data_IF_879089338210
#
_entry.id   IF_879089338210
#
_cell.length_a   1.000
_cell.length_b   1.000
_cell.length_c   1.000
_cell.angle_alpha   90.00
_cell.angle_beta   90.00
_cell.angle_gamma   90.00
#
_symmetry.space_group_name_H-M   'P 1'
#
loop_
_entity.id
_entity.type
_entity.pdbx_description
1 polymer ?
#
# COMPACT_ATOMS: atom_id res chain seq x y z
N UNK A 1 60.45 7.73 24.85
CA UNK A 1 59.68 7.64 23.45
C UNK A 1 58.90 7.12 23.68
N UNK A 2 57.51 7.47 22.36
CA UNK A 2 56.21 6.27 22.56
C UNK A 2 56.10 5.54 21.65
N UNK A 3 55.65 3.89 22.35
CA UNK A 3 54.62 3.61 21.21
C UNK A 3 53.96 2.36 21.67
N UNK A 4 52.81 2.10 22.34
CA UNK A 4 52.19 1.32 22.56
C UNK A 4 50.94 1.22 21.37
N UNK A 5 50.87 -0.20 20.85
CA UNK A 5 49.76 -0.53 19.61
C UNK A 5 48.50 -0.09 19.49
N UNK A 6 48.34 -0.05 18.73
CA UNK A 6 46.86 0.75 18.07
C UNK A 6 45.75 0.05 17.60
N UNK A 7 44.76 -0.08 18.09
CA UNK A 7 43.42 -0.90 17.67
C UNK A 7 43.33 -2.67 17.94
N UNK A 8 43.89 -2.79 19.26
CA UNK A 8 43.01 -3.31 20.26
C UNK A 8 41.51 -3.31 20.30
N UNK A 9 40.56 -4.29 19.66
CA UNK A 9 38.89 -4.52 20.20
C UNK A 9 38.40 -2.82 20.33
N UNK A 10 37.77 -2.92 19.19
CA UNK A 10 36.68 -2.03 19.13
C UNK A 10 35.28 -2.84 18.96
N UNK A 11 34.31 -2.45 19.44
CA UNK A 11 33.12 -2.90 19.82
C UNK A 11 32.24 -1.88 18.57
N UNK A 12 31.67 -2.13 17.53
CA UNK A 12 30.69 -1.08 16.72
C UNK A 12 29.69 -0.50 17.83
N UNK A 13 29.58 0.44 18.37
CA UNK A 13 28.83 0.96 19.12
C UNK A 13 27.03 1.31 18.54
N UNK A 14 26.22 1.23 19.26
CA UNK A 14 24.76 1.43 18.72
C UNK A 14 24.45 2.82 18.92
N UNK A 15 23.79 3.08 17.70
CA UNK A 15 23.18 4.09 17.35
C UNK A 15 21.75 4.79 18.24
N UNK A 16 22.49 5.15 19.62
CA UNK A 16 21.63 5.53 20.44
C UNK A 16 21.20 7.11 19.95
N UNK A 17 19.78 7.47 19.51
CA UNK A 17 19.32 8.95 19.31
C UNK A 17 18.48 8.73 20.07
N UNK A 18 18.62 10.37 20.48
CA UNK A 18 17.90 11.12 21.97
C UNK A 18 16.51 10.73 21.23
N UNK A 19 15.24 10.32 21.93
CA UNK A 19 13.92 10.48 21.67
C UNK A 19 13.86 11.98 22.40
N UNK A 20 12.71 12.45 20.68
CA UNK A 20 12.27 13.81 20.74
C UNK A 20 10.58 13.43 21.30
N UNK A 21 9.77 14.13 22.44
CA UNK A 21 8.98 13.49 23.57
C UNK A 21 7.87 13.98 22.37
N UNK A 22 7.04 12.48 21.67
CA UNK A 22 5.54 12.91 21.97
C UNK A 22 4.69 13.23 23.04
N UNK A 23 3.87 13.52 22.69
CA UNK A 23 3.16 13.80 24.00
C UNK A 23 1.82 12.57 23.91
N UNK A 24 2.06 11.67 25.34
CA UNK A 24 1.62 10.69 25.80
C UNK A 24 -0.31 10.85 25.47
N UNK A 25 -0.72 10.09 25.29
CA UNK A 25 -2.28 9.77 24.29
C UNK A 25 -3.31 9.24 25.61
N UNK A 26 -2.95 8.93 26.87
CA UNK A 26 -3.53 8.15 27.95
C UNK A 26 -4.59 9.57 28.19
N UNK A 27 -5.38 9.62 27.54
CA UNK A 27 -7.03 10.22 28.47
C UNK A 27 -8.31 9.58 28.35
N UNK A 28 -8.63 9.37 29.23
CA UNK A 28 -9.92 8.19 29.29
C UNK A 28 -11.00 9.23 29.34
N UNK A 29 -11.83 8.91 28.21
CA UNK A 29 -13.27 9.82 28.31
C UNK A 29 -14.02 9.74 29.60
N UNK A 30 -14.00 11.07 30.61
CA UNK A 30 -14.76 11.22 31.60
C UNK A 30 -16.18 11.52 31.55
N UNK A 31 -16.95 11.50 32.06
CA UNK A 31 -18.34 11.36 32.23
C UNK A 31 -19.16 13.14 32.15
N UNK A 32 -19.37 13.53 30.47
CA UNK A 32 -19.92 15.17 30.45
C UNK A 32 -20.72 15.60 32.08
N UNK A 33 -20.55 16.60 32.29
CA UNK A 33 -21.29 17.37 33.26
C UNK A 33 -21.84 18.91 32.47
N UNK A 34 -23.12 19.30 32.74
CA UNK A 34 -23.29 20.48 32.20
C UNK A 34 -23.25 21.67 33.65
N UNK A 35 -22.90 22.93 33.08
CA UNK A 35 -22.60 23.68 33.92
C UNK A 35 -23.70 24.56 34.30
N UNK A 36 -23.83 25.20 35.65
CA UNK A 36 -25.07 25.97 35.98
C UNK A 36 -25.33 27.15 35.16
N UNK A 37 -26.61 27.75 34.86
CA UNK A 37 -26.78 29.15 34.82
C UNK A 37 -26.81 30.22 36.36
N UNK A 38 -27.42 31.54 36.05
CA UNK A 38 -27.20 32.17 36.76
C UNK A 38 -28.05 33.40 36.14
N UNK A 39 -28.89 34.19 36.54
CA UNK A 39 -29.83 34.74 36.26
C UNK A 39 -30.03 37.04 36.58
N UNK A 40 -30.74 37.35 35.85
CA UNK A 40 -30.89 39.05 36.52
C UNK A 40 -30.00 39.96 35.90
N UNK A 41 -31.02 41.14 35.65
CA UNK A 41 -32.06 41.57 35.65
C UNK A 41 -32.20 42.49 34.37
N UNK A 42 -33.75 43.13 34.39
CA UNK A 42 -34.24 43.50 32.84
C UNK A 42 -34.76 44.82 32.05
N UNK A 43 -35.37 44.40 31.57
CA UNK A 43 -36.49 45.75 31.25
C UNK A 43 -36.11 47.07 29.93
N UNK A 44 -36.59 47.25 28.78
CA UNK A 44 -37.47 46.88 27.94
C UNK A 44 -37.64 48.26 26.98
N UNK A 45 -38.46 48.23 25.65
CA UNK A 45 -38.86 47.62 24.94
C UNK A 45 -39.52 47.43 23.47
N UNK A 46 -39.81 46.37 23.12
CA UNK A 46 -40.54 46.53 21.64
C UNK A 46 -39.56 46.75 20.28
N UNK A 47 -39.65 46.27 18.87
CA UNK A 47 -41.00 45.92 18.21
C UNK A 47 -41.03 45.09 17.29
N UNK A 48 -42.61 44.65 16.78
CA UNK A 48 -42.94 44.20 15.97
C UNK A 48 -42.84 42.94 15.38
N UNK A 49 -43.04 41.71 15.59
CA UNK A 49 -43.18 40.04 14.67
C UNK A 49 -43.41 40.24 13.40
N UNK A 50 -43.24 38.85 13.21
CA UNK A 50 -43.39 38.16 11.73
C UNK A 50 -45.30 37.64 11.73
N UNK A 51 -46.23 37.75 10.88
CA UNK A 51 -46.72 35.80 10.59
C UNK A 51 -46.83 35.57 8.91
N UNK A 52 -47.45 35.07 8.79
CA UNK A 52 -47.10 34.31 6.98
C UNK A 52 -48.13 33.50 6.79
N UNK A 53 -48.18 33.12 5.81
CA UNK A 53 -49.23 32.39 4.66
C UNK A 53 -50.71 32.72 3.98
N UNK A 54 -51.00 32.37 3.23
CA UNK A 54 -52.09 32.53 2.46
C UNK A 54 -52.31 32.22 0.76
N UNK A 55 -52.96 32.31 0.03
CA UNK A 55 -52.78 31.38 -1.72
C UNK A 55 -53.81 32.48 -2.31
N UNK A 56 -53.28 32.69 -3.69
CA UNK A 56 -53.69 32.46 -5.44
C UNK A 56 -54.52 33.66 -5.29
N UNK A 57 -54.32 34.47 -6.56
CA UNK A 57 -54.94 34.47 -7.84
C UNK A 57 -54.63 35.64 -8.77
N UNK A 58 -54.79 35.58 -10.66
CA UNK A 58 -54.78 36.02 -11.65
C UNK A 58 -55.30 37.80 -12.11
N UNK A 59 -55.63 38.56 -12.91
CA UNK A 59 -54.86 37.91 -13.90
C UNK A 59 -54.34 39.29 -14.61
N UNK A 60 -53.74 38.78 -15.89
CA UNK A 60 -53.35 40.08 -17.08
C UNK A 60 -54.35 40.89 -17.73
N UNK A 61 -53.90 41.49 -18.90
CA UNK A 61 -53.13 41.39 -20.19
C UNK A 61 -52.08 42.36 -21.43
N UNK A 62 -51.36 42.02 -22.01
CA UNK A 62 -51.57 42.86 -23.68
C UNK A 62 -50.45 43.33 -24.29
N UNK A 63 -49.77 43.85 -25.12
CA UNK A 63 -49.43 43.21 -26.56
C UNK A 63 -48.05 44.24 -27.09
N UNK A 64 -47.74 42.89 -27.90
CA UNK A 64 -46.55 43.26 -29.18
C UNK A 64 -45.67 44.86 -29.13
N UNK A 65 -45.12 44.26 -30.62
CA UNK A 65 -44.78 43.57 -31.21
C UNK A 65 -43.19 43.27 -31.47
N UNK A 66 -42.24 42.60 -32.51
CA UNK A 66 -41.99 42.94 -33.94
C UNK A 66 -40.95 41.48 -34.46
N UNK A 67 -40.55 41.53 -35.50
CA UNK A 67 -39.91 40.53 -36.16
C UNK A 67 -39.03 40.18 -37.11
N UNK A 68 -38.07 39.52 -37.05
CA UNK A 68 -37.44 38.01 -38.40
C UNK A 68 -36.62 38.42 -39.38
N UNK A 69 -35.61 37.87 -40.16
CA UNK A 69 -34.39 36.52 -40.28
C UNK A 69 -33.89 36.61 -41.44
N UNK A 70 -33.02 35.51 -40.84
CA UNK A 70 -32.61 34.38 -42.00
C UNK A 70 -30.76 35.16 -43.42
N UNK A 71 -30.57 34.10 -43.82
CA UNK A 71 -29.52 32.81 -43.84
C UNK A 71 -29.14 32.28 -45.08
N UNK A 72 -28.25 31.73 -45.63
CA UNK A 72 -27.25 30.63 -46.79
C UNK A 72 -25.82 30.47 -46.58
N UNK A 73 -25.36 29.68 -47.65
CA UNK A 73 -25.37 28.22 -48.02
C UNK A 73 -24.11 27.87 -48.84
N UNK A 74 -23.53 26.89 -48.59
CA UNK A 74 -22.82 25.91 -49.54
C UNK A 74 -21.76 26.63 -50.71
N UNK A 75 -20.76 25.30 -51.00
CA UNK A 75 -20.18 24.60 -51.50
C UNK A 75 -18.69 24.49 -51.81
N UNK A 76 -17.62 23.43 -52.20
CA UNK A 76 -17.48 22.57 -52.33
C UNK A 76 -15.94 21.41 -52.03
N UNK A 77 -15.68 20.29 -52.52
CA UNK A 77 -14.37 19.84 -52.46
C UNK A 77 -13.29 20.07 -53.57
N UNK A 78 -12.48 18.67 -53.65
CA UNK A 78 -11.35 18.34 -53.39
C UNK A 78 -10.21 17.16 -54.03
N UNK A 79 -9.01 17.82 -53.46
CA UNK A 79 -7.67 17.12 -53.90
C UNK A 79 -6.30 17.69 -53.09
N UNK A 80 -5.62 16.98 -53.53
CA UNK A 80 -4.57 15.68 -53.34
C UNK A 80 -2.60 16.05 -53.54
N UNK A 81 -2.29 15.29 -52.83
CA UNK A 81 -0.78 14.86 -53.26
C UNK A 81 0.73 16.33 -52.55
N UNK A 82 1.36 15.11 -51.96
CA UNK A 82 2.99 15.53 -52.21
C UNK A 82 3.52 16.66 -50.96
N UNK A 83 4.82 16.62 -50.55
CA UNK A 83 5.92 17.62 -50.43
C UNK A 83 6.89 16.87 -51.40
N UNK A 84 8.46 16.98 -50.62
CA UNK A 84 8.76 17.32 -49.57
C UNK A 84 9.85 18.74 -49.64
N UNK A 85 11.18 19.07 -49.33
CA UNK A 85 11.97 18.83 -48.52
C UNK A 85 12.96 19.22 -47.77
N UNK A 86 13.97 19.19 -46.87
CA UNK A 86 14.96 19.67 -46.52
C UNK A 86 15.89 20.11 -47.80
N UNK A 87 17.14 20.42 -47.94
CA UNK A 87 17.36 21.80 -46.51
C UNK A 87 19.22 21.93 -46.67
N UNK A 88 19.93 22.56 -46.04
CA UNK A 88 21.60 22.23 -46.64
C UNK A 88 22.16 23.43 -47.07
N UNK A 89 23.48 23.87 -47.14
CA UNK A 89 24.53 25.01 -47.04
C UNK A 89 24.24 26.00 -46.57
N UNK A 90 25.41 27.31 -46.16
CA UNK A 90 26.52 26.93 -46.04
C UNK A 90 27.70 27.87 -45.16
N UNK A 91 28.62 27.79 -44.92
CA UNK A 91 29.80 28.09 -44.18
C UNK A 91 30.22 29.30 -45.80
N UNK A 92 31.68 29.71 -45.00
CA UNK A 92 31.44 30.86 -44.14
C UNK A 92 31.62 32.59 -44.19
N UNK A 93 31.96 32.74 -43.42
CA UNK A 93 33.41 34.59 -43.63
C UNK A 93 33.71 34.93 -42.03
N UNK A 94 34.42 35.67 -41.70
CA UNK A 94 35.05 36.48 -40.46
C UNK A 94 35.96 37.58 -40.84
N UNK A 95 36.70 38.39 -40.26
CA UNK A 95 36.86 37.92 -38.78
C UNK A 95 36.92 39.33 -38.02
N UNK A 96 37.14 39.39 -36.64
CA UNK A 96 37.16 40.24 -35.73
C UNK A 96 36.26 41.25 -35.47
N UNK A 97 36.19 42.14 -33.68
CA UNK A 97 36.92 42.23 -32.91
C UNK A 97 36.58 42.47 -31.45
N UNK A 98 36.59 41.93 -30.14
CA UNK A 98 36.68 42.31 -28.68
C UNK A 98 36.21 40.86 -27.55
N UNK A 99 37.00 40.86 -26.63
CA UNK A 99 36.54 40.76 -25.09
C UNK A 99 36.48 41.33 -24.12
N UNK A 100 37.14 40.56 -22.85
CA UNK A 100 36.91 39.19 -22.52
C UNK A 100 36.61 39.06 -20.99
N UNK A 101 36.58 37.77 -20.71
CA UNK A 101 36.79 36.53 -19.35
C UNK A 101 35.63 37.31 -18.38
N UNK A 102 34.76 36.62 -17.79
CA UNK A 102 33.93 36.52 -17.09
C UNK A 102 33.08 35.06 -16.35
N UNK A 103 32.90 33.86 -15.88
CA UNK A 103 32.39 33.53 -14.94
C UNK A 103 32.06 33.72 -13.56
N UNK A 104 31.39 33.40 -12.52
CA UNK A 104 30.48 32.22 -12.34
C UNK A 104 29.36 32.63 -12.46
N UNK A 105 28.37 31.89 -12.24
CA UNK A 105 26.81 31.95 -11.22
C UNK A 105 26.69 30.55 -10.59
N UNK A 106 25.58 31.16 -9.60
CA UNK A 106 25.18 29.88 -8.38
C UNK A 106 24.11 30.30 -7.92
N UNK A 107 23.46 29.20 -7.14
CA UNK A 107 22.29 29.16 -6.41
C UNK A 107 21.01 30.05 -6.63
N UNK A 108 20.19 29.72 -6.10
CA UNK A 108 18.78 30.09 -5.29
C UNK A 108 17.86 30.87 -6.21
N UNK A 109 16.62 31.31 -6.08
CA UNK A 109 15.73 31.25 -4.74
C UNK A 109 14.41 31.11 -4.94
N UNK A 110 13.57 30.76 -4.16
CA UNK A 110 11.88 30.89 -3.96
C UNK A 110 10.86 31.53 -3.07
N UNK A 111 10.34 32.09 -3.54
CA UNK A 111 9.64 33.38 -2.95
C UNK A 111 8.41 33.12 -1.73
N UNK A 112 9.38 33.33 -0.62
CA UNK A 112 8.33 33.56 0.90
C UNK A 112 7.72 34.58 1.30
N UNK A 113 6.93 34.86 1.72
CA UNK A 113 6.03 35.68 2.35
C UNK A 113 7.03 36.90 3.21
N UNK A 114 6.06 37.94 3.13
CA UNK A 114 6.57 38.68 4.12
C UNK A 114 6.57 39.25 5.79
N UNK A 115 6.98 39.68 6.51
CA UNK A 115 6.52 40.54 7.62
C UNK A 115 6.81 41.88 7.66
N UNK A 116 5.99 42.42 8.80
CA UNK A 116 6.16 43.92 8.23
C UNK A 116 7.66 44.46 9.10
N UNK A 117 8.41 45.13 8.93
CA UNK A 117 9.47 46.46 9.62
C UNK A 117 8.60 46.84 11.08
N UNK A 118 9.62 46.80 12.23
CA UNK A 118 9.29 47.56 13.28
C UNK A 118 10.42 48.66 12.73
N UNK A 119 9.89 49.86 13.50
CA UNK A 119 10.78 51.24 13.55
C UNK A 119 12.08 51.41 14.68
N UNK A 120 13.13 51.70 14.16
CA UNK A 120 13.93 52.38 15.48
C UNK A 120 13.45 53.49 16.18
N UNK A 121 13.80 53.74 17.38
CA UNK A 121 13.83 54.80 18.06
C UNK A 121 14.94 54.71 18.59
N UNK A 122 15.71 56.43 19.21
CA UNK A 122 17.09 56.42 19.60
C UNK A 122 17.13 56.14 21.42
N UNK A 123 18.45 55.39 21.76
CA UNK A 123 18.70 55.40 22.65
C UNK A 123 18.88 55.87 23.55
N UNK A 124 18.13 56.93 24.98
CA UNK A 124 18.72 57.45 26.00
C UNK A 124 19.31 56.82 26.69
N UNK A 125 20.39 57.53 27.79
CA UNK A 125 20.95 56.49 28.57
C UNK A 125 20.59 56.27 29.28
N UNK A 126 20.92 55.00 30.12
CA UNK A 126 20.36 54.29 31.77
C UNK A 126 21.53 54.36 32.57
N UNK A 127 21.82 55.36 33.60
CA UNK A 127 22.36 55.38 34.32
C UNK A 127 22.91 54.10 35.23
N UNK A 128 24.44 54.53 35.90
CA UNK A 128 25.06 53.09 36.17
C UNK A 128 24.38 52.89 37.89
N UNK A 129 24.32 52.06 37.71
CA UNK A 129 23.88 51.46 38.83
C UNK A 129 25.35 50.87 40.36
N UNK A 130 25.29 51.26 41.16
CA UNK A 130 26.16 51.50 42.22
C UNK A 130 26.45 49.64 42.69
N UNK A 131 27.92 49.72 43.09
CA UNK A 131 27.88 47.71 44.20
C UNK A 131 27.46 48.04 45.25
N UNK A 132 26.98 46.66 45.37
CA UNK A 132 26.20 46.16 46.33
C UNK A 132 27.10 44.93 46.43
N UNK A 133 27.54 44.83 48.04
CA UNK A 133 28.23 43.51 48.75
C UNK A 133 27.94 41.94 48.71
N UNK A 134 28.84 41.69 48.70
CA UNK A 134 28.23 40.67 48.31
C UNK A 134 27.72 39.68 49.42
N UNK A 135 27.04 38.24 49.27
CA UNK A 135 25.79 38.16 50.71
C UNK A 135 26.91 37.44 51.46
N UNK A 136 26.09 36.78 52.91
CA UNK A 136 26.43 36.48 53.93
C UNK A 136 26.46 35.02 54.03
N UNK A 137 27.53 33.90 54.66
CA UNK A 137 27.13 32.50 54.72
C UNK A 137 26.44 31.71 55.79
N UNK A 138 25.58 30.96 55.33
CA UNK A 138 25.08 30.38 56.88
C UNK A 138 25.62 29.30 57.69
N UNK A 139 25.19 29.66 59.00
CA UNK A 139 26.14 28.60 59.71
C UNK A 139 25.63 27.16 59.59
N UNK A 140 26.95 26.58 60.45
CA UNK A 140 27.27 25.12 60.34
C UNK A 140 26.44 24.29 61.64
N UNK A 141 26.33 23.34 61.13
CA UNK A 141 25.50 22.39 61.77
C UNK A 141 26.57 21.78 62.92
N UNK A 142 26.46 21.51 63.65
CA UNK A 142 27.08 20.79 64.97
C UNK A 142 28.28 19.13 65.06
N UNK A 143 28.72 19.55 65.36
CA UNK A 143 30.03 18.51 65.29
C UNK A 143 29.68 16.77 65.75
N UNK A 144 28.73 15.90 65.43
CA UNK A 144 28.30 14.96 66.12
C UNK A 144 29.40 13.72 65.93
N UNK A 145 29.81 12.86 66.64
CA UNK A 145 30.47 12.19 66.93
C UNK A 145 30.43 11.00 65.72
N UNK A 146 31.99 10.67 64.81
CA UNK A 146 31.88 9.48 64.04
C UNK A 146 31.45 8.31 64.60
N UNK A 147 31.04 7.15 64.37
CA UNK A 147 30.39 5.87 64.47
C UNK A 147 31.03 5.01 63.37
N UNK A 148 31.65 3.66 63.66
CA UNK A 148 32.11 2.99 62.52
C UNK A 148 30.96 2.75 61.43
N UNK A 149 31.68 2.51 60.14
CA UNK A 149 30.27 2.93 58.97
C UNK A 149 29.74 0.98 58.66
N UNK A 150 28.47 1.01 58.95
CA UNK A 150 27.90 -0.03 58.44
C UNK A 150 27.61 -0.11 56.87
N UNK A 151 28.27 -0.79 55.68
CA UNK A 151 28.29 -0.70 54.23
C UNK A 151 26.66 -1.38 54.07
N UNK A 152 25.99 -0.07 53.86
CA UNK A 152 24.37 -0.57 52.89
C UNK A 152 24.70 -0.77 51.43
N UNK A 153 24.74 -2.47 51.72
CA UNK A 153 25.00 -3.40 49.86
C UNK A 153 23.87 -2.79 49.68
N UNK A 154 24.01 -2.06 48.24
CA UNK A 154 23.09 -1.82 47.54
C UNK A 154 23.13 -3.26 46.86
N UNK A 155 21.90 -4.16 47.41
CA UNK A 155 21.39 -4.84 45.99
C UNK A 155 21.11 -5.28 44.76
N UNK A 156 22.70 -5.58 44.01
CA UNK A 156 21.99 -5.43 42.67
C UNK A 156 20.49 -6.20 42.26
N UNK A 157 19.25 -5.62 41.38
CA UNK A 157 18.58 -6.21 40.71
C UNK A 157 19.44 -7.13 39.42
N UNK A 158 19.40 -8.13 39.46
CA UNK A 158 19.53 -9.15 38.69
C UNK A 158 19.43 -8.98 37.53
N UNK A 159 19.45 -8.69 36.67
CA UNK A 159 19.05 -9.10 34.91
C UNK A 159 17.74 -9.80 35.14
N UNK A 160 16.60 -9.47 35.00
CA UNK A 160 15.82 -10.59 35.17
C UNK A 160 15.24 -10.68 33.02
N UNK A 161 16.08 -11.36 32.51
CA UNK A 161 16.28 -12.26 31.69
C UNK A 161 15.04 -13.23 31.48
N UNK A 162 13.79 -12.56 30.88
CA UNK A 162 12.46 -13.01 31.35
C UNK A 162 12.69 -13.85 29.76
N UNK A 163 12.89 -15.37 30.18
CA UNK A 163 12.70 -16.07 29.28
C UNK A 163 12.11 -16.15 27.89
N UNK A 164 12.22 -15.46 26.31
CA UNK A 164 11.30 -15.31 25.29
C UNK A 164 10.19 -16.37 25.05
N UNK A 165 9.18 -16.58 25.89
CA UNK A 165 8.16 -16.97 25.65
C UNK A 165 7.53 -17.72 24.11
N UNK A 166 8.16 -18.74 24.11
CA UNK A 166 7.76 -18.63 22.44
C UNK A 166 6.57 -19.65 22.03
N UNK A 167 5.79 -18.10 21.82
CA UNK A 167 4.32 -18.58 21.41
C UNK A 167 3.89 -19.25 20.65
N UNK A 168 5.28 -19.91 19.76
CA UNK A 168 4.62 -20.31 18.61
C UNK A 168 3.98 -22.34 18.96
N UNK A 169 4.76 -23.15 20.38
CA UNK A 169 4.49 -24.16 20.25
C UNK A 169 2.67 -24.71 20.79
N UNK A 170 1.30 -23.74 20.97
CA UNK A 170 0.30 -23.82 21.35
C UNK A 170 -0.89 -24.26 19.85
N UNK A 171 -0.84 -23.23 18.84
CA UNK A 171 -1.81 -23.78 17.69
C UNK A 171 -0.88 -24.00 16.50
N UNK A 172 0.24 -25.24 16.70
CA UNK A 172 0.55 -25.66 15.15
C UNK A 172 -0.35 -26.75 15.05
N UNK A 173 -1.04 -27.73 16.02
CA UNK A 173 -2.29 -28.45 15.62
C UNK A 173 -3.16 -28.04 14.20
N UNK A 174 -4.00 -26.82 15.00
CA UNK A 174 -4.89 -25.73 14.62
C UNK A 174 -4.27 -25.16 12.87
N UNK A 175 -3.06 -24.55 13.18
CA UNK A 175 -2.22 -24.02 11.64
C UNK A 175 -2.79 -25.32 10.51
N UNK A 176 -1.91 -26.79 10.66
CA UNK A 176 -1.49 -27.59 10.20
C UNK A 176 -3.78 -27.97 10.10
N UNK A 177 -4.67 -27.81 10.33
CA UNK A 177 -6.06 -28.11 10.22
C UNK A 177 -6.30 -27.31 9.54
N UNK A 178 -6.54 -25.58 9.67
CA UNK A 178 -6.78 -24.61 8.93
C UNK A 178 -6.22 -24.55 7.64
N UNK A 179 -4.90 -25.03 7.38
CA UNK A 179 -4.17 -25.19 6.35
C UNK A 179 -4.64 -26.79 5.33
N UNK A 180 -4.92 -27.59 5.90
CA UNK A 180 -5.44 -28.47 5.37
C UNK A 180 -7.01 -28.65 5.03
N UNK A 181 -7.28 -27.70 5.81
CA UNK A 181 -9.14 -27.47 5.03
C UNK A 181 -9.14 -26.26 3.99
N UNK A 182 -8.00 -25.37 4.13
CA UNK A 182 -8.35 -24.47 3.14
C UNK A 182 -8.05 -25.31 1.71
N UNK A 183 -6.83 -26.21 1.68
CA UNK A 183 -6.19 -27.30 0.66
C UNK A 183 -7.73 -27.83 0.16
N UNK A 184 -8.07 -28.44 1.14
CA UNK A 184 -9.16 -29.44 0.53
C UNK A 184 -10.60 -28.46 -0.13
N UNK A 185 -10.77 -27.42 0.71
CA UNK A 185 -11.60 -26.63 -0.25
C UNK A 185 -11.18 -26.32 -1.35
N UNK A 186 -10.20 -25.90 -2.11
CA UNK A 186 -9.65 -25.82 -3.42
C UNK A 186 -9.43 -26.69 -4.10
N UNK A 187 -8.99 -28.48 -3.80
CA UNK A 187 -8.81 -29.46 -4.48
C UNK A 187 -10.26 -30.30 -4.84
N UNK A 188 -11.07 -30.35 -3.59
CA UNK A 188 -11.83 -31.11 -3.40
C UNK A 188 -13.24 -30.86 -4.93
N UNK A 189 -13.37 -29.49 -4.43
CA UNK A 189 -14.41 -29.11 -6.31
C UNK A 189 -13.23 -29.08 -7.17
N UNK A 190 -12.43 -28.69 -7.48
CA UNK A 190 -11.66 -28.74 -8.41
C UNK A 190 -11.63 -30.17 -9.16
N UNK A 191 -11.58 -31.00 -8.79
CA UNK A 191 -11.52 -32.66 -9.24
C UNK A 191 -12.74 -33.33 -9.42
N UNK A 192 -14.06 -32.32 -8.39
CA UNK A 192 -14.93 -33.87 -8.04
C UNK A 192 -16.38 -32.44 -8.04
N UNK A 193 -16.25 -31.66 -8.22
CA UNK A 193 -17.28 -30.52 -8.84
C UNK A 193 -17.01 -29.31 -9.53
N UNK A 194 -16.37 -29.53 -10.46
CA UNK A 194 -15.82 -28.37 -11.06
C UNK A 194 -16.75 -26.55 -10.65
N UNK A 195 -17.97 -26.47 -10.55
CA UNK A 195 -19.33 -25.55 -10.62
C UNK A 195 -19.08 -24.89 -9.13
N UNK A 196 -18.27 -25.79 -8.06
CA UNK A 196 -18.37 -25.23 -7.41
C UNK A 196 -16.70 -25.02 -6.77
N UNK A 197 -16.26 -24.82 -7.52
CA UNK A 197 -14.27 -24.27 -7.72
C UNK A 197 -14.50 -22.70 -7.77
N UNK A 198 -15.40 -22.59 -9.16
CA UNK A 198 -15.68 -20.92 -9.46
C UNK A 198 -16.81 -20.69 -8.15
N UNK A 199 -17.33 -21.06 -7.60
CA UNK A 199 -17.98 -20.34 -6.58
C UNK A 199 -17.03 -20.65 -5.24
N UNK A 200 -15.79 -21.67 -5.26
CA UNK A 200 -14.75 -21.50 -4.25
C UNK A 200 -14.05 -20.34 -4.63
N UNK A 201 -13.73 -19.61 -5.65
CA UNK A 201 -12.93 -18.48 -6.48
C UNK A 201 -13.23 -17.30 -6.22
N UNK A 202 -14.81 -17.18 -6.70
CA UNK A 202 -15.59 -16.24 -6.67
C UNK A 202 -15.73 -15.54 -4.95
N UNK A 203 -16.06 -16.83 -3.90
CA UNK A 203 -15.86 -16.41 -2.41
C UNK A 203 -14.74 -16.06 -2.17
N UNK A 204 -13.55 -16.62 -2.42
CA UNK A 204 -12.10 -16.37 -1.57
C UNK A 204 -11.49 -14.54 -2.65
N UNK A 205 -12.09 -13.90 -3.98
CA UNK A 205 -11.89 -13.02 -4.55
C UNK A 205 -13.05 -11.90 -3.89
N UNK A 206 -14.20 -12.28 -3.30
CA UNK A 206 -15.11 -11.25 -2.45
C UNK A 206 -14.36 -11.27 -0.76
N UNK A 207 -13.71 -12.22 -0.42
CA UNK A 207 -12.78 -12.02 0.77
C UNK A 207 -12.15 -11.17 0.75
N UNK A 208 -10.83 -11.43 -0.26
CA UNK A 208 -9.72 -10.96 -0.62
C UNK A 208 -10.06 -9.28 -1.20
N UNK A 209 -11.52 -8.52 -1.48
CA UNK A 209 -11.39 -7.41 -1.53
C UNK A 209 -11.94 -6.72 -0.42
N UNK A 210 -12.98 -7.30 0.38
CA UNK A 210 -13.30 -7.05 1.67
C UNK A 210 -12.03 -6.48 2.80
N UNK A 211 -10.97 -7.56 2.63
CA UNK A 211 -9.93 -7.57 3.51
C UNK A 211 -8.78 -6.40 2.69
N UNK A 212 -8.47 -6.73 1.36
CA UNK A 212 -8.16 -5.55 1.05
C UNK A 212 -8.45 -3.91 0.75
N UNK A 213 -10.25 -4.06 0.71
CA UNK A 213 -10.69 -2.42 0.84
C UNK A 213 -10.48 -2.15 2.65
N UNK A 214 -10.86 -3.21 3.48
CA UNK A 214 -10.59 -3.05 4.52
C UNK A 214 -8.82 -2.20 5.29
N UNK A 215 -8.26 -3.24 4.71
CA UNK A 215 -6.50 -2.33 4.91
C UNK A 215 -6.49 -0.93 4.39
N UNK A 216 -6.88 -0.67 3.64
CA UNK A 216 -6.75 0.57 2.36
C UNK A 216 -7.32 1.20 3.17
N UNK A 217 -8.74 1.35 3.99
CA UNK A 217 -9.12 2.27 4.62
C UNK A 217 -8.41 3.06 5.95
N UNK A 218 -7.70 2.62 6.37
CA UNK A 218 -6.53 2.75 7.41
C UNK A 218 -6.09 4.19 6.79
N UNK A 219 -5.97 4.43 5.35
CA UNK A 219 -5.00 5.29 4.82
C UNK A 219 -5.82 6.34 5.04
N UNK A 220 -7.32 6.39 5.11
CA UNK A 220 -8.07 6.93 4.93
C UNK A 220 -8.95 7.35 3.39
N UNK A 221 -8.66 6.23 2.46
CA UNK A 221 -8.85 6.13 1.15
C UNK A 221 -10.61 4.91 1.68
N UNK A 222 -11.70 5.56 0.72
CA UNK A 222 -12.83 4.88 1.44
C UNK A 222 -13.23 4.09 -0.20
N UNK A 223 -12.88 2.93 -1.20
CA UNK A 223 -13.19 2.73 -2.02
C UNK A 223 -14.49 1.96 -1.83
N UNK A 224 -15.83 1.98 -2.80
CA UNK A 224 -17.05 1.62 -2.84
C UNK A 224 -17.09 0.09 -3.01
N UNK A 225 -17.03 -0.59 -1.71
CA UNK A 225 -17.23 -1.94 -1.24
C UNK A 225 -18.10 -2.87 -2.48
N UNK A 226 -19.31 -2.34 -2.51
CA UNK A 226 -20.22 -3.43 -2.93
C UNK A 226 -20.36 -3.31 -4.74
N UNK A 227 -19.76 -2.24 -5.85
CA UNK A 227 -19.13 -2.07 -6.86
C UNK A 227 -18.00 -3.17 -6.91
N UNK A 228 -17.25 -2.73 -6.15
CA UNK A 228 -15.78 -3.55 -6.18
C UNK A 228 -16.26 -5.35 -5.97
N UNK A 229 -17.00 -5.49 -5.08
CA UNK A 229 -17.05 -6.85 -4.94
C UNK A 229 -18.26 -7.91 -5.86
N UNK A 230 -19.50 -7.00 -6.42
CA UNK A 230 -19.78 -7.58 -7.50
C UNK A 230 -19.15 -7.64 -8.61
N UNK A 231 -18.73 -6.03 -8.90
CA UNK A 231 -17.99 -6.58 -10.07
C UNK A 231 -16.53 -7.71 -10.53
N UNK A 232 -16.21 -7.83 -9.37
CA UNK A 232 -14.85 -8.62 -9.04
C UNK A 232 -15.46 -10.53 -9.06
N UNK A 233 -16.75 -10.32 -8.78
CA UNK A 233 -17.59 -12.04 -8.64
C UNK A 233 -17.57 -12.36 -10.40
N UNK A 234 -18.36 -10.66 -11.30
CA UNK A 234 -18.66 -10.55 -12.66
C UNK A 234 -17.83 -10.88 -13.70
N UNK A 235 -16.31 -10.77 -13.07
CA UNK A 235 -15.01 -10.70 -13.82
C UNK A 235 -14.52 -11.38 -14.11
N UNK A 236 -14.69 -12.79 -12.25
CA UNK A 236 -14.11 -13.79 -12.71
C UNK A 236 -14.66 -14.64 -13.35
N UNK A 237 -16.56 -14.90 -13.43
CA UNK A 237 -17.46 -15.33 -13.83
C UNK A 237 -17.24 -15.43 -15.47
N UNK A 238 -16.98 -13.90 -15.91
CA UNK A 238 -16.76 -13.41 -17.75
C UNK A 238 -15.38 -14.40 -17.82
N UNK A 239 -14.33 -14.33 -16.93
CA UNK A 239 -13.27 -14.69 -17.40
C UNK A 239 -13.47 -16.33 -17.82
N UNK A 240 -14.04 -16.90 -16.64
CA UNK A 240 -14.19 -18.35 -16.75
C UNK A 240 -14.92 -19.12 -17.93
N UNK A 241 -16.23 -18.30 -18.49
CA UNK A 241 -17.06 -18.60 -19.60
C UNK A 241 -16.43 -17.86 -20.70
N UNK A 242 -16.13 -16.77 -20.91
CA UNK A 242 -15.86 -16.20 -22.08
C UNK A 242 -14.28 -15.73 -22.55
N UNK A 243 -13.19 -15.56 -21.24
CA UNK A 243 -11.84 -15.75 -21.64
C UNK A 243 -11.06 -14.53 -21.51
N UNK A 244 -10.49 -14.23 -22.13
CA UNK A 244 -9.43 -13.00 -21.79
C UNK A 244 -9.60 -11.86 -22.46
N UNK A 245 -10.79 -11.55 -23.36
CA UNK A 245 -11.53 -10.45 -23.31
C UNK A 245 -12.38 -9.88 -22.85
N UNK A 246 -13.54 -11.05 -21.94
CA UNK A 246 -14.44 -10.89 -20.92
C UNK A 246 -14.09 -10.57 -19.65
N UNK A 247 -12.51 -11.32 -19.47
CA UNK A 247 -12.01 -10.05 -18.32
C UNK A 247 -11.53 -8.91 -18.39
N UNK A 248 -10.79 -8.77 -19.21
CA UNK A 248 -10.40 -7.74 -19.75
C UNK A 248 -11.95 -6.38 -19.54
N UNK A 249 -12.97 -6.55 -19.80
CA UNK A 249 -13.91 -6.16 -19.85
C UNK A 249 -14.69 -6.41 -18.68
N UNK A 250 -14.56 -7.37 -17.85
CA UNK A 250 -14.97 -7.55 -16.46
C UNK A 250 -14.11 -6.05 -15.48
N UNK A 251 -12.90 -6.60 -15.81
CA UNK A 251 -11.78 -5.36 -14.98
C UNK A 251 -12.51 -3.70 -15.71
N UNK A 252 -13.05 -3.57 -16.60
CA UNK A 252 -13.52 -1.95 -17.39
C UNK A 252 -14.45 -1.66 -16.32
N UNK A 253 -15.54 -2.97 -16.58
CA UNK A 253 -16.85 -2.61 -15.97
C UNK A 253 -16.67 -1.91 -14.69
N UNK A 254 -16.26 -3.07 -13.95
CA UNK A 254 -15.92 -2.78 -12.42
C UNK A 254 -15.27 -1.63 -12.31
N UNK A 255 -14.28 -1.04 -13.11
CA UNK A 255 -13.81 0.38 -12.92
C UNK A 255 -14.70 1.38 -12.98
N UNK A 256 -15.55 1.38 -14.11
CA UNK A 256 -16.21 2.13 -14.19
C UNK A 256 -17.19 2.39 -13.67
N UNK A 257 -18.29 0.93 -12.90
CA UNK A 257 -18.86 1.00 -12.22
C UNK A 257 -18.18 1.58 -10.55
N UNK A 258 -16.77 1.42 -9.85
CA UNK A 258 -16.90 2.17 -8.94
C UNK A 258 -16.95 3.30 -9.18
N UNK A 259 -16.35 4.09 -10.20
CA UNK A 259 -16.37 5.19 -10.78
C UNK A 259 -17.96 6.49 -10.64
N UNK A 260 -18.52 5.30 -11.18
CA UNK A 260 -20.45 5.90 -11.17
C UNK A 260 -20.46 6.08 -10.13
N UNK A 261 -20.23 5.13 -9.14
CA UNK A 261 -20.68 4.95 -7.46
C UNK A 261 -20.30 5.80 -7.12
N UNK A 262 -18.91 6.12 -7.06
CA UNK A 262 -18.11 7.23 -6.66
C UNK A 262 -18.97 8.76 -6.99
N UNK A 263 -19.50 9.01 -8.40
CA UNK A 263 -20.32 9.45 -8.17
C UNK A 263 -21.44 10.34 -7.76
N UNK A 264 -22.23 9.26 -6.69
CA UNK A 264 -22.88 9.62 -6.33
C UNK A 264 -23.00 10.07 -4.35
N UNK A 265 -21.47 9.60 -4.22
CA UNK A 265 -21.06 9.70 -2.72
C UNK A 265 -20.71 11.57 -2.54
N UNK A 266 -20.35 12.31 -3.20
CA UNK A 266 -19.94 13.43 -4.01
C UNK A 266 -18.07 13.63 -4.30
N UNK A 267 -16.94 14.84 -3.91
CA UNK A 267 -16.39 15.08 -4.41
C UNK A 267 -15.46 15.16 -3.94
N UNK A 268 -15.34 14.67 -1.80
CA UNK A 268 -14.61 13.96 -1.28
C UNK A 268 -13.61 13.14 -1.44
N UNK A 269 -12.33 13.03 -1.47
CA UNK A 269 -11.65 11.79 -1.66
C UNK A 269 -11.41 11.36 -2.95
N UNK A 270 -12.63 11.78 -3.95
CA UNK A 270 -12.42 11.05 -4.70
C UNK A 270 -11.26 10.20 -5.66
N UNK A 271 -10.42 11.36 -6.49
CA UNK A 271 -9.32 10.40 -6.82
C UNK A 271 -8.50 9.57 -6.12
N UNK A 272 -8.68 9.34 -4.88
CA UNK A 272 -7.83 8.15 -3.89
C UNK A 272 -8.75 7.33 -3.75
N UNK A 273 -9.61 7.60 -3.50
CA UNK A 273 -10.71 6.16 -3.71
C UNK A 273 -11.28 5.69 -4.72
N UNK A 274 -10.77 5.82 -5.81
CA UNK A 274 -10.71 5.28 -7.38
C UNK A 274 -8.92 4.74 -7.72
N UNK A 275 -8.18 5.27 -7.35
CA UNK A 275 -6.97 4.77 -7.22
C UNK A 275 -6.92 3.30 -6.47
N UNK A 276 -6.84 3.18 -4.95
CA UNK A 276 -7.56 2.27 -4.33
C UNK A 276 -8.54 1.55 -4.96
N UNK A 277 -10.09 1.57 -5.36
CA UNK A 277 -10.82 0.99 -6.11
C UNK A 277 -10.13 0.22 -7.31
N UNK A 278 -9.04 0.94 -8.27
CA UNK A 278 -8.48 0.63 -9.41
C UNK A 278 -7.37 -0.49 -9.34
N UNK A 279 -6.49 -0.11 -7.90
CA UNK A 279 -5.73 -1.51 -7.32
C UNK A 279 -6.26 -2.49 -6.66
N UNK A 280 -7.51 -2.06 -5.98
CA UNK A 280 -8.28 -3.72 -5.37
C UNK A 280 -8.51 -4.61 -7.13
N UNK A 281 -9.18 -3.44 -7.93
CA UNK A 281 -9.93 -4.54 -8.99
C UNK A 281 -8.53 -5.31 -9.92
N UNK A 282 -7.55 -4.36 -10.14
CA UNK A 282 -6.80 -5.51 -10.24
C UNK A 282 -5.91 -6.10 -9.81
N UNK A 283 -5.25 -5.81 -8.54
CA UNK A 283 -4.46 -7.12 -7.72
C UNK A 283 -5.11 -8.15 -7.19
N UNK A 284 -6.77 -8.23 -7.21
CA UNK A 284 -7.70 -9.26 -7.11
C UNK A 284 -8.80 -10.01 -7.82
N UNK A 285 -9.77 -9.47 -8.57
CA UNK A 285 -10.45 -10.54 -9.14
C UNK A 285 -9.77 -9.85 -11.02
N UNK A 286 -9.00 -9.06 -11.33
CA UNK A 286 -8.46 -9.09 -12.76
C UNK A 286 -7.04 -10.43 -12.74
N UNK A 287 -6.39 -10.34 -11.49
CA UNK A 287 -5.28 -11.46 -11.75
C UNK A 287 -5.85 -12.92 -11.07
N UNK A 288 -7.13 -13.15 -10.45
CA UNK A 288 -7.73 -14.06 -10.03
C UNK A 288 -9.04 -14.91 -11.09
N UNK A 289 -9.12 -13.96 -12.38
CA UNK A 289 -9.29 -14.17 -13.69
C UNK A 289 -8.59 -14.97 -14.43
N UNK A 290 -7.05 -15.36 -14.42
CA UNK A 290 -6.43 -16.28 -14.91
C UNK A 290 -6.34 -17.69 -14.24
N UNK A 291 -6.55 -17.30 -12.61
CA UNK A 291 -7.36 -18.89 -11.75
C UNK A 291 -8.37 -19.39 -12.38
N UNK A 292 -9.54 -18.53 -12.69
CA UNK A 292 -10.47 -19.21 -13.68
C UNK A 292 -10.19 -19.67 -15.10
N UNK A 293 -9.74 -18.70 -15.67
CA UNK A 293 -9.19 -19.46 -17.51
C UNK A 293 -8.58 -20.65 -17.44
N UNK A 294 -7.49 -20.84 -16.03
CA UNK A 294 -6.88 -21.87 -16.09
C UNK A 294 -7.85 -23.11 -15.58
N UNK A 295 -8.44 -22.83 -14.57
CA UNK A 295 -9.39 -24.16 -14.32
C UNK A 295 -10.82 -24.43 -15.50
N UNK A 296 -11.06 -23.41 -16.59
CA UNK A 296 -11.86 -23.55 -16.90
C UNK A 296 -11.38 -24.09 -18.63
N UNK A 297 -10.18 -24.49 -18.82
CA UNK A 297 -9.30 -25.15 -19.63
C UNK A 297 -9.96 -26.60 -19.77
N UNK A 298 -10.04 -26.90 -21.50
CA UNK A 298 -10.91 -28.22 -21.77
C UNK A 298 -10.41 -29.34 -21.35
N UNK A 299 -10.81 -30.12 -20.77
CA UNK A 299 -10.07 -31.77 -20.34
C UNK A 299 -9.30 -31.25 -19.31
N UNK A 300 -8.48 -30.67 -19.27
CA UNK A 300 -6.89 -30.85 -18.66
C UNK A 300 -7.46 -29.87 -17.52
N UNK A 301 -8.32 -28.62 -16.78
CA UNK A 301 -8.14 -27.23 -16.07
C UNK A 301 -7.97 -27.47 -14.67
N UNK A 302 -8.13 -28.67 -13.98
CA UNK A 302 -8.09 -28.99 -13.31
C UNK A 302 -6.65 -29.63 -12.98
N UNK A 303 -5.75 -30.23 -13.73
CA UNK A 303 -4.36 -30.57 -13.71
C UNK A 303 -3.60 -29.22 -13.87
N UNK A 304 -4.21 -27.89 -14.88
CA UNK A 304 -3.25 -26.95 -15.12
C UNK A 304 -3.39 -26.26 -13.78
N UNK A 305 -4.59 -26.20 -12.70
CA UNK A 305 -4.80 -25.26 -11.78
C UNK A 305 -3.55 -26.12 -10.54
N UNK A 306 -3.77 -27.52 -10.61
CA UNK A 306 -3.04 -28.32 -9.75
C UNK A 306 -1.37 -28.06 -9.87
N UNK A 307 -0.72 -28.54 -11.16
CA UNK A 307 0.77 -27.99 -11.31
C UNK A 307 0.86 -26.60 -10.95
N UNK A 308 0.15 -25.75 -11.22
CA UNK A 308 0.22 -23.67 -11.00
C UNK A 308 0.38 -23.84 -8.95
N UNK A 309 -0.45 -24.35 -8.89
CA UNK A 309 -0.56 -24.43 -6.67
C UNK A 309 0.50 -25.22 -6.61
N UNK A 310 0.85 -26.35 -6.91
CA UNK A 310 2.04 -27.45 -6.63
C UNK A 310 3.43 -26.45 -6.92
N UNK A 311 3.44 -25.88 -8.00
CA UNK A 311 4.88 -24.93 -8.25
C UNK A 311 5.04 -23.95 -7.13
N UNK A 312 3.82 -23.24 -6.58
CA UNK A 312 3.92 -22.19 -5.48
C UNK A 312 4.29 -22.90 -4.31
N UNK A 313 3.82 -23.96 -4.06
CA UNK A 313 3.93 -24.53 -2.64
C UNK A 313 5.32 -24.91 -2.62
N UNK A 314 5.79 -25.54 -3.84
CA UNK A 314 7.21 -26.05 -4.01
C UNK A 314 8.58 -24.52 -3.65
N UNK A 315 8.07 -23.76 -4.30
CA UNK A 315 8.73 -22.12 -4.29
C UNK A 315 9.00 -21.88 -2.70
N UNK A 316 8.26 -21.69 -2.13
CA UNK A 316 7.75 -21.18 -0.87
C UNK A 316 8.75 -22.43 -0.19
N UNK A 317 8.02 -23.44 -0.01
CA UNK A 317 8.78 -24.78 1.34
C UNK A 317 10.27 -24.66 0.63
N UNK A 318 10.77 -24.41 -0.96
CA UNK A 318 12.05 -24.24 -1.11
C UNK A 318 12.70 -23.19 -0.43
N UNK A 319 11.76 -22.32 -0.82
CA UNK A 319 12.28 -20.76 0.12
C UNK A 319 12.64 -20.84 1.20
N UNK A 320 11.46 -21.33 2.17
CA UNK A 320 11.61 -22.00 3.33
C UNK A 320 12.63 -22.70 4.15
N UNK A 321 12.85 -23.97 3.02
CA UNK A 321 14.47 -24.63 3.49
C UNK A 321 15.66 -23.81 3.55
N UNK A 322 15.94 -23.47 2.16
CA UNK A 322 17.10 -22.85 2.41
C UNK A 322 17.36 -21.66 2.85
N UNK A 323 16.37 -20.65 3.22
CA UNK A 323 16.33 -20.06 3.75
C UNK A 323 16.69 -19.74 5.29
N UNK A 324 15.87 -20.96 5.91
CA UNK A 324 16.57 -21.17 7.30
C UNK A 324 17.86 -21.96 7.40
N UNK A 325 18.26 -22.65 6.23
CA UNK A 325 19.44 -23.60 6.41
C UNK A 325 20.84 -22.46 6.31
N UNK A 326 20.47 -21.92 5.05
CA UNK A 326 21.63 -21.22 4.64
C UNK A 326 21.54 -19.38 4.88
N UNK A 327 20.26 -18.78 5.19
CA UNK A 327 19.81 -17.71 4.85
C UNK A 327 21.13 -16.55 5.44
N UNK A 328 21.52 -15.96 4.69
CA UNK A 328 22.68 -14.63 4.90
C UNK A 328 22.66 -13.36 4.36
N UNK A 329 22.14 -13.13 3.13
CA UNK A 329 22.05 -11.88 2.30
C UNK A 329 20.37 -11.52 1.87
N UNK A 330 19.86 -10.75 3.22
CA UNK A 330 18.49 -10.39 3.21
C UNK A 330 18.60 -9.59 1.28
N UNK A 331 17.41 -10.34 0.61
CA UNK A 331 17.10 -9.61 -0.56
C UNK A 331 16.27 -8.09 -0.68
N UNK A 332 15.41 -7.75 0.67
CA UNK A 332 15.01 -6.90 0.32
C UNK A 332 14.39 -6.41 2.02
N UNK A 333 15.74 -5.63 2.34
CA UNK A 333 15.75 -5.14 4.17
C UNK A 333 14.27 -3.97 4.43
N UNK A 334 14.31 -3.17 3.50
CA UNK A 334 13.51 -2.31 3.71
C UNK A 334 11.78 -2.52 3.58
N UNK A 335 11.81 -3.88 3.12
CA UNK A 335 10.47 -4.47 2.43
C UNK A 335 10.02 -5.66 3.11
N UNK A 336 10.97 -6.82 3.04
CA UNK A 336 11.11 -8.06 3.95
C UNK A 336 12.00 -8.77 4.33
N UNK A 337 12.85 -7.99 5.51
CA UNK A 337 14.21 -8.49 6.31
C UNK A 337 13.98 -9.97 6.29
N UNK A 338 13.52 -10.74 5.98
CA UNK A 338 13.68 -12.33 6.06
C UNK A 338 13.50 -12.88 4.80
N UNK A 339 13.20 -12.31 3.59
CA UNK A 339 13.12 -13.35 2.53
C UNK A 339 15.43 -12.68 2.16
N UNK A 340 16.01 -14.02 2.09
CA UNK A 340 17.08 -13.92 1.47
C UNK A 340 17.46 -14.77 0.17
N UNK A 341 18.34 -13.89 -0.69
CA UNK A 341 18.90 -14.63 -1.79
C UNK A 341 19.48 -16.10 -2.17
N UNK A 342 19.96 -16.97 -0.61
CA UNK A 342 19.35 -17.87 -0.44
C UNK A 342 18.60 -18.40 -0.49
N UNK A 343 17.45 -18.12 0.04
CA UNK A 343 16.49 -18.72 0.03
C UNK A 343 15.02 -18.49 -1.29
N UNK A 344 16.01 -17.79 -1.92
CA UNK A 344 15.03 -17.15 -3.53
C UNK A 344 15.77 -18.36 -4.61
N UNK A 345 16.91 -18.72 -4.21
CA UNK A 345 17.89 -19.70 -4.66
C UNK A 345 17.10 -20.80 -4.56
N UNK A 346 16.78 -21.20 -3.33
CA UNK A 346 16.46 -22.22 -2.73
C UNK A 346 14.93 -22.59 -3.40
N UNK A 347 14.11 -21.46 -3.70
CA UNK A 347 12.62 -21.53 -4.44
C UNK A 347 12.67 -21.96 -5.53
N UNK A 348 13.30 -21.34 -6.43
CA UNK A 348 13.57 -21.15 -7.96
C UNK A 348 14.08 -22.56 -8.19
N UNK A 349 14.91 -23.38 -6.89
CA UNK A 349 15.65 -24.62 -7.59
C UNK A 349 14.24 -25.57 -7.32
N UNK A 350 13.24 -25.92 -6.31
CA UNK A 350 12.35 -26.51 -5.68
C UNK A 350 11.17 -26.75 -6.57
N UNK A 351 11.10 -25.47 -6.84
CA UNK A 351 9.90 -24.91 -8.13
C UNK A 351 9.94 -25.30 -9.55
N UNK A 352 11.58 -25.48 -10.04
CA UNK A 352 11.61 -25.73 -10.88
C UNK A 352 12.24 -27.60 -11.58
N UNK A 353 12.81 -27.93 -10.03
CA UNK A 353 12.49 -29.25 -10.32
C UNK A 353 11.27 -29.87 -10.07
N UNK A 354 10.31 -29.50 -9.30
CA UNK A 354 8.99 -30.32 -8.96
C UNK A 354 8.12 -29.93 -10.10
N UNK A 355 8.36 -28.46 -10.77
CA UNK A 355 7.35 -28.72 -12.37
C UNK A 355 8.11 -29.40 -13.64
N UNK A 356 9.49 -29.24 -13.07
CA UNK A 356 9.98 -29.92 -14.86
C UNK A 356 9.45 -31.56 -14.21
N UNK A 357 9.71 -32.34 -13.33
CA UNK A 357 8.64 -33.64 -12.83
C UNK A 357 7.31 -33.42 -13.21
N UNK A 358 6.47 -32.44 -12.77
CA UNK A 358 4.95 -32.41 -13.11
C UNK A 358 4.45 -32.41 -14.09
N UNK A 359 5.43 -31.66 -15.09
CA UNK A 359 4.82 -31.40 -16.30
C UNK A 359 5.21 -32.44 -17.43
N UNK A 360 6.39 -33.11 -17.37
CA UNK A 360 6.54 -34.24 -17.94
C UNK A 360 5.60 -35.03 -17.69
N UNK A 361 4.79 -35.33 -16.23
CA UNK A 361 4.40 -37.09 -15.76
C UNK A 361 2.70 -36.58 -16.05
N UNK A 362 2.11 -35.43 -15.83
CA UNK A 362 0.85 -35.21 -16.33
C UNK A 362 0.84 -34.94 -17.88
N UNK A 363 1.76 -33.91 -18.63
CA UNK A 363 0.97 -33.67 -19.64
C UNK A 363 2.38 -33.73 -20.95
N UNK A 364 3.01 -34.64 -20.03
CA UNK A 364 4.32 -34.76 -21.52
C UNK A 364 5.26 -33.74 -21.84
N UNK A 365 4.85 -32.41 -21.42
CA UNK A 365 6.12 -31.56 -21.85
C UNK A 365 7.46 -31.71 -20.99
N UNK A 366 8.66 -31.60 -22.21
CA UNK A 366 9.76 -31.66 -21.81
C UNK A 366 10.72 -30.96 -20.79
N UNK A 367 10.81 -31.99 -19.74
CA UNK A 367 11.54 -30.95 -18.41
C UNK A 367 12.12 -29.83 -18.28
N UNK A 368 12.86 -29.40 -19.39
CA UNK A 368 13.33 -28.04 -18.95
C UNK A 368 12.35 -27.02 -20.02
N UNK A 369 11.34 -27.41 -20.20
CA UNK A 369 10.16 -26.32 -20.21
C UNK A 369 9.33 -26.37 -19.08
N UNK A 370 9.05 -27.78 -18.23
CA UNK A 370 8.78 -27.52 -17.22
C UNK A 370 9.49 -27.09 -15.99
N UNK A 371 10.96 -26.91 -16.02
CA UNK A 371 11.92 -26.23 -15.26
C UNK A 371 12.02 -24.93 -15.50
N UNK A 372 11.78 -24.40 -16.87
CA UNK A 372 11.32 -22.86 -16.94
C UNK A 372 9.96 -22.27 -16.90
N UNK A 373 8.78 -23.25 -16.17
CA UNK A 373 7.68 -23.01 -15.88
C UNK A 373 7.69 -22.74 -14.22
N UNK A 374 8.50 -23.77 -13.82
CA UNK A 374 8.71 -23.66 -12.19
C UNK A 374 9.34 -22.70 -11.51
N UNK A 375 10.40 -21.94 -12.33
CA UNK A 375 11.40 -20.72 -12.38
C UNK A 375 10.48 -19.57 -12.31
N UNK A 376 9.44 -19.85 -13.52
CA UNK A 376 8.83 -18.27 -13.90
C UNK A 376 7.79 -18.39 -12.36
N UNK A 377 7.21 -18.64 -12.34
CA UNK A 377 6.12 -19.26 -11.39
C UNK A 377 6.82 -18.72 -9.83
N UNK A 378 8.54 -19.17 -9.15
CA UNK A 378 8.84 -18.92 -8.20
C UNK A 378 9.30 -17.35 -8.24
N UNK A 379 9.59 -16.77 -9.46
CA UNK A 379 9.70 -15.13 -9.37
C UNK A 379 8.54 -14.70 -9.34
N UNK A 380 7.67 -15.00 -9.67
CA UNK A 380 6.46 -14.32 -9.75
C UNK A 380 5.75 -14.45 -8.76
N UNK A 381 5.83 -15.52 -8.14
CA UNK A 381 5.49 -16.13 -6.19
C UNK A 381 6.17 -14.77 -5.17
N UNK A 382 7.57 -14.80 -5.56
CA UNK A 382 8.36 -14.30 -4.45
C UNK A 382 7.59 -12.64 -4.67
N UNK A 383 7.50 -12.32 -6.13
CA UNK A 383 7.79 -10.67 -6.56
C UNK A 383 6.11 -10.56 -5.63
N UNK A 384 4.97 -11.35 -5.72
CA UNK A 384 3.43 -11.00 -5.47
C UNK A 384 4.17 -10.87 -3.83
N UNK A 385 4.34 -11.60 -2.94
CA UNK A 385 4.50 -11.43 -1.54
C UNK A 385 5.25 -10.38 -1.32
N UNK A 386 6.29 -9.83 -2.02
CA UNK A 386 7.07 -8.67 -1.85
C UNK A 386 5.97 -7.19 -2.11
N UNK A 387 5.05 -6.93 -3.07
CA UNK A 387 4.38 -6.38 -3.58
C UNK A 387 3.10 -6.12 -2.47
N UNK A 388 2.44 -7.30 -2.06
CA UNK A 388 1.75 -7.44 -0.55
C UNK A 388 2.52 -6.83 0.79
N UNK A 389 3.62 -7.00 0.58
CA UNK A 389 4.16 -6.57 2.13
C UNK A 389 5.13 -5.02 1.70
N UNK A 390 5.02 -4.39 0.49
CA UNK A 390 5.13 -2.84 0.09
C UNK A 390 3.52 -2.54 0.36
N UNK A 391 2.69 -2.73 0.16
CA UNK A 391 1.06 -2.81 0.27
C UNK A 391 0.68 -2.33 1.67
N UNK A 392 1.83 -3.51 2.76
CA UNK A 392 1.12 -3.53 3.74
C UNK A 392 1.60 -2.39 4.85
N UNK A 393 3.01 -2.11 4.51
CA UNK A 393 3.84 -0.75 4.79
C UNK A 393 3.74 0.22 4.82
N UNK A 394 2.71 0.81 3.39
CA UNK A 394 2.55 1.75 3.12
C UNK A 394 1.05 1.91 3.82
N UNK A 395 0.13 1.48 4.07
CA UNK A 395 -0.98 0.99 4.75
C UNK A 395 -0.55 1.04 6.18
N UNK A 396 0.24 1.22 7.00
CA UNK A 396 1.02 1.14 8.28
C UNK A 396 0.33 -0.52 9.02
N UNK A 397 0.24 -1.64 8.24
CA UNK A 397 -0.05 -2.66 8.66
C UNK A 397 0.94 -3.74 8.47
N UNK A 398 0.49 -4.64 9.04
CA UNK A 398 1.29 -6.14 9.48
C UNK A 398 1.11 -7.06 8.93
N UNK A 399 -0.30 -7.55 8.55
CA UNK A 399 -1.38 -8.60 8.51
C UNK A 399 -2.80 -7.98 7.97
N UNK A 400 -3.30 -8.42 6.84
CA UNK A 400 -4.67 -7.94 6.07
C UNK A 400 -5.64 -7.95 6.97
N UNK A 401 -6.16 -9.24 7.81
CA UNK A 401 -6.89 -9.40 8.56
C UNK A 401 -6.54 -10.70 9.44
N UNK A 402 -7.62 -10.79 10.56
CA UNK A 402 -7.71 -11.70 11.78
C UNK A 402 -8.60 -12.59 11.56
N UNK A 403 -8.62 -12.93 10.30
CA UNK A 403 -10.04 -14.03 9.89
C UNK A 403 -9.55 -15.77 9.92
N UNK A 404 -8.63 -15.91 9.21
CA UNK A 404 -8.04 -17.50 9.95
C UNK A 404 -7.25 -17.43 10.71
N UNK A 405 -8.23 -18.16 12.19
CA UNK A 405 -7.16 -18.63 13.23
C UNK A 405 -5.63 -18.67 13.41
N UNK A 406 -4.58 -17.84 13.82
CA UNK A 406 -3.46 -17.89 13.57
C UNK A 406 -2.72 -17.71 11.96
N UNK A 407 -3.33 -17.57 11.18
CA UNK A 407 -2.57 -17.63 9.82
C UNK A 407 -2.79 -16.56 9.36
N UNK A 408 -3.45 -14.95 9.57
CA UNK A 408 -3.58 -13.93 9.06
C UNK A 408 -4.90 -13.74 8.30
N UNK A 409 -5.11 -12.83 7.43
CA UNK A 409 -6.06 -12.92 6.48
C UNK A 409 -5.79 -13.94 5.16
N UNK A 410 -6.86 -14.03 4.46
CA UNK A 410 -6.96 -14.57 3.19
C UNK A 410 -6.09 -13.80 2.16
N UNK A 411 -6.26 -13.02 2.02
CA UNK A 411 -4.99 -12.56 1.32
C UNK A 411 -3.36 -12.35 1.47
N UNK A 412 -3.26 -12.61 2.69
CA UNK A 412 -1.83 -13.29 3.42
C UNK A 412 -1.55 -14.81 2.62
N UNK A 413 -2.03 -15.13 2.12
CA UNK A 413 -2.07 -16.43 1.17
C UNK A 413 -2.23 -16.28 -0.43
N UNK A 414 -3.46 -15.10 -1.17
CA UNK A 414 -3.37 -15.48 -2.33
C UNK A 414 -1.83 -14.42 -2.93
N UNK A 415 -1.50 -13.48 -2.33
CA UNK A 415 -0.22 -12.86 -2.69
C UNK A 415 0.57 -13.47 -3.97
N UNK A 416 1.15 -14.20 -3.20
CA UNK A 416 1.94 -15.95 -4.13
C UNK A 416 0.98 -16.17 -5.51
N UNK A 417 0.04 -16.48 -5.37
CA UNK A 417 -0.89 -17.40 -6.21
C UNK A 417 -1.09 -15.87 -7.40
N UNK A 418 -1.62 -15.05 -6.85
CA UNK A 418 -2.08 -13.80 -7.68
C UNK A 418 -1.40 -13.57 -8.83
N UNK A 419 0.06 -13.59 -8.59
CA UNK A 419 1.06 -13.30 -8.89
C UNK A 419 1.64 -14.44 -10.15
N UNK A 420 1.51 -15.36 -9.42
CA UNK A 420 2.16 -16.96 -10.44
C UNK A 420 0.69 -17.41 -11.58
N UNK A 421 -0.56 -17.19 -11.09
CA UNK A 421 -1.80 -17.59 -11.83
C UNK A 421 -1.41 -17.02 -13.54
N UNK A 422 -1.60 -15.40 -13.29
CA UNK A 422 -1.04 -14.85 -15.09
C UNK A 422 -0.01 -15.46 -15.56
N UNK A 423 1.02 -15.59 -15.18
CA UNK A 423 2.38 -16.66 -15.82
C UNK A 423 2.09 -17.98 -16.18
N UNK A 424 1.27 -18.46 -14.86
CA UNK A 424 1.03 -20.20 -15.55
C UNK A 424 -0.15 -19.87 -17.01
N UNK A 425 -1.18 -19.21 -17.06
CA UNK A 425 -1.68 -19.60 -17.97
C UNK A 425 -1.01 -19.59 -19.11
N UNK A 426 -0.25 -18.28 -19.25
CA UNK A 426 0.75 -17.92 -20.37
C UNK A 426 1.65 -18.69 -20.79
N UNK A 427 2.16 -19.09 -19.84
CA UNK A 427 3.27 -20.45 -19.98
C UNK A 427 2.65 -21.82 -20.61
N UNK A 428 1.52 -21.91 -19.94
CA UNK A 428 0.50 -23.20 -20.24
C UNK A 428 -0.21 -23.31 -21.47
N UNK A 429 -0.39 -22.15 -21.74
CA UNK A 429 -1.01 -21.84 -23.29
C UNK A 429 -0.45 -22.26 -24.09
N UNK A 430 0.96 -22.04 -24.09
CA UNK A 430 2.11 -22.17 -24.87
C UNK A 430 3.14 -23.59 -24.71
N UNK A 431 3.05 -24.29 -23.90
CA UNK A 431 3.73 -25.77 -23.61
C UNK A 431 2.69 -26.54 -24.15
N UNK A 432 1.23 -26.68 -23.47
CA UNK A 432 0.13 -27.78 -23.87
C UNK A 432 -0.94 -26.26 -24.56
N UNK A 433 -0.82 -26.13 -25.96
CA UNK A 433 -1.92 -25.51 -26.24
C UNK A 433 -3.06 -26.78 -26.33
N UNK A 434 -4.49 -25.83 -25.81
CA UNK A 434 -6.07 -26.34 -26.03
C UNK A 434 -5.78 -26.65 -27.56
N UNK A 435 -6.06 -28.61 -27.97
CA UNK A 435 -6.67 -28.33 -29.60
C UNK A 435 -7.87 -28.46 -29.05
N UNK A 436 -8.73 -27.15 -30.01
CA UNK A 436 -10.14 -26.86 -30.10
C UNK A 436 -10.41 -27.49 -31.32
#
# INVERSE_FOLDING_TARGET
MSHPDPYGNTESRGWDRPALPWPDTDLEPGPWRPGPAAHGHPAEPDTYARPGAGPDTYPGPDTYPGPYPTASRHHDGPGRYDGPPAGDRGRPDGPEHRGPWGEPARDDEYPTAQIAPVRDEPTEQIPAVRDEPAPTPEPEPPAGRRGPGRRRASAERPPTTAPKASRAGRNLPAAIGVGVALGAAVVVPLFFFMPAFLAVLAAAVGIGIWEMARAVRRSGAHPPLAPLVAGGVITVGLAWYAGPDALCLGLLVTVLGTMIWRLGDGPGNYQRDLTAATLIAVYVPFLAGFAAMLAAAPDDGALRVLVTLAAVVLSDTGGYAAGVSFGKHPMAPTISPKKSWEGFAGSVTAAAAGSAALLWALFDVAPWWGALFGMAISVSAVLGDLAESMIKRDLGVKDMSNLLPGHGGLMDRLDSILFAVPVAYLLLAVFVPVVS
#
